data_IF_669494994727
#
_entry.id   IF_669494994727
#
_cell.length_a   1.000
_cell.length_b   1.000
_cell.length_c   1.000
_cell.angle_alpha   90.00
_cell.angle_beta   90.00
_cell.angle_gamma   90.00
#
_symmetry.space_group_name_H-M   'P 1'
#
loop_
_entity.id
_entity.type
_entity.pdbx_description
1 polymer ?
#
# COMPACT_ATOMS: atom_id res chain seq x y z
N UNK A 1 -21.68 1.51 2.08
CA UNK A 1 -21.04 3.04 3.05
C UNK A 1 -19.89 3.04 3.34
N UNK A 2 -19.04 1.70 4.03
CA UNK A 2 -17.70 1.46 4.37
C UNK A 2 -16.64 2.15 3.18
N UNK A 3 -16.66 1.52 1.79
CA UNK A 3 -15.78 2.09 1.39
C UNK A 3 -15.41 3.60 0.44
N UNK A 4 -16.58 4.22 0.71
CA UNK A 4 -17.27 5.58 0.71
C UNK A 4 -15.99 6.27 1.47
N UNK A 5 -16.47 6.52 2.70
CA UNK A 5 -15.94 6.78 3.65
C UNK A 5 -14.65 6.56 3.64
N UNK A 6 -14.03 5.32 3.58
CA UNK A 6 -12.33 4.78 3.23
C UNK A 6 -12.17 6.03 2.10
N UNK A 7 -12.28 6.10 1.48
CA UNK A 7 -12.20 6.97 -0.22
C UNK A 7 -12.04 8.65 0.31
N UNK A 8 -12.91 8.86 1.15
CA UNK A 8 -13.30 10.41 1.60
C UNK A 8 -12.25 10.61 2.79
N UNK A 9 -11.71 9.79 3.79
CA UNK A 9 -10.92 10.19 4.47
C UNK A 9 -9.59 9.73 4.24
N UNK A 10 -8.98 9.07 3.20
CA UNK A 10 -8.11 9.34 2.42
C UNK A 10 -7.19 10.25 1.77
N UNK A 11 -8.43 11.25 1.38
CA UNK A 11 -8.08 12.49 0.58
C UNK A 11 -8.05 13.09 1.34
N UNK A 12 -8.96 13.72 2.25
CA UNK A 12 -8.19 14.68 3.73
C UNK A 12 -7.16 14.72 4.17
N UNK A 13 -6.68 13.67 4.27
CA UNK A 13 -5.48 13.47 5.14
C UNK A 13 -4.45 13.92 4.21
N UNK A 14 -4.48 14.46 3.05
CA UNK A 14 -2.94 14.59 2.44
C UNK A 14 -2.78 15.95 2.06
N UNK A 15 -3.08 17.23 3.13
CA UNK A 15 -2.76 18.55 2.36
C UNK A 15 -1.73 18.54 1.63
N UNK A 16 -0.51 18.26 2.28
CA UNK A 16 1.08 18.67 1.52
C UNK A 16 1.13 17.37 0.19
N UNK A 17 0.90 16.35 0.09
CA UNK A 17 0.91 15.88 -1.21
C UNK A 17 0.26 16.22 -2.54
N UNK A 18 -0.46 17.57 -2.61
CA UNK A 18 -1.08 18.51 -3.31
C UNK A 18 -0.57 19.11 -4.49
N UNK A 19 0.81 18.97 -4.22
CA UNK A 19 1.64 19.84 -4.99
C UNK A 19 2.01 19.42 -6.46
N UNK A 20 1.62 18.11 -6.41
CA UNK A 20 2.51 17.24 -8.11
C UNK A 20 1.09 16.88 -8.61
N UNK A 21 0.86 17.33 -10.16
CA UNK A 21 -0.45 17.12 -10.92
C UNK A 21 -0.28 15.86 -11.57
N UNK A 22 0.98 15.38 -11.14
CA UNK A 22 0.60 13.11 -11.35
C UNK A 22 -0.11 12.32 -10.41
N UNK A 23 0.09 12.90 -9.04
CA UNK A 23 -0.42 12.11 -8.05
C UNK A 23 -1.95 12.71 -7.81
N UNK A 24 -2.45 13.65 -7.89
CA UNK A 24 -3.91 14.26 -8.05
C UNK A 24 -4.41 13.30 -8.92
N UNK A 25 -3.75 13.04 -10.24
CA UNK A 25 -4.74 11.84 -11.37
C UNK A 25 -4.95 10.66 -10.47
N UNK A 26 -4.45 10.27 -10.00
CA UNK A 26 -4.20 8.42 -9.01
C UNK A 26 -5.16 8.12 -8.48
N UNK A 27 -4.68 9.05 -7.49
CA UNK A 27 -5.50 8.75 -6.14
C UNK A 27 -7.24 9.21 -6.26
N UNK A 28 -7.50 10.61 -7.24
CA UNK A 28 -8.56 10.85 -7.71
C UNK A 28 -9.59 10.18 -8.58
N UNK A 29 -8.55 9.27 -9.45
CA UNK A 29 -9.04 7.27 -9.86
C UNK A 29 -9.48 6.61 -9.51
N UNK A 30 -8.51 6.54 -7.94
CA UNK A 30 -9.27 5.28 -6.82
C UNK A 30 -10.34 5.92 -6.65
N UNK A 31 -10.41 6.97 -5.97
CA UNK A 31 -11.74 7.42 -4.92
C UNK A 31 -13.12 7.70 -6.52
N UNK A 32 -12.64 7.78 -7.49
CA UNK A 32 -14.23 7.88 -8.58
C UNK A 32 -14.48 6.25 -8.89
N UNK A 33 -13.62 5.86 -9.08
CA UNK A 33 -13.67 3.89 -9.42
C UNK A 33 -14.58 3.45 -8.60
N UNK A 34 -14.51 3.88 -7.31
CA UNK A 34 -15.89 3.17 -6.17
C UNK A 34 -16.77 4.33 -5.33
N UNK A 35 -16.63 5.34 -5.85
CA UNK A 35 -17.16 6.80 -5.89
C UNK A 35 -19.16 6.23 -6.81
N UNK A 36 -18.68 5.46 -7.60
CA UNK A 36 -20.43 5.57 -8.75
C UNK A 36 -20.16 3.73 -8.78
N UNK A 37 -19.93 3.13 -7.08
CA UNK A 37 -19.94 1.63 -7.46
C UNK A 37 -21.71 1.02 -7.25
N UNK A 38 -22.33 0.89 -7.82
CA UNK A 38 -23.50 0.37 -7.82
C UNK A 38 -24.14 -1.51 -7.25
N UNK A 39 -22.53 -1.99 -6.86
CA UNK A 39 -21.90 -3.53 -6.38
C UNK A 39 -22.89 -3.52 -5.26
N UNK A 40 -23.77 -4.35 -5.05
CA UNK A 40 -24.70 -4.84 -4.06
C UNK A 40 -23.78 -5.90 -2.88
N UNK A 41 -22.64 -6.05 -3.04
CA UNK A 41 -21.53 -7.20 -2.35
C UNK A 41 -20.09 -6.80 -2.91
N UNK A 42 -18.77 -6.31 -2.63
CA UNK A 42 -18.08 -6.59 -2.97
C UNK A 42 -17.26 -7.53 -1.92
N UNK A 43 -16.48 -8.89 -2.18
CA UNK A 43 -15.64 -9.94 -1.72
C UNK A 43 -14.38 -8.85 -1.26
N UNK A 44 -13.70 -9.00 0.06
CA UNK A 44 -12.31 -8.68 -0.04
C UNK A 44 -11.14 -8.73 -1.42
N UNK A 45 -11.27 -10.04 -2.06
CA UNK A 45 -10.45 -10.26 -3.31
C UNK A 45 -10.52 -9.70 -4.31
N UNK A 46 -12.27 -9.27 -4.68
CA UNK A 46 -12.70 -8.39 -5.35
C UNK A 46 -12.42 -6.77 -5.16
N UNK A 47 -12.18 -6.20 -3.83
CA UNK A 47 -11.46 -4.96 -3.61
C UNK A 47 -10.28 -5.36 -4.29
N UNK A 48 -9.77 -5.75 -3.96
CA UNK A 48 -8.24 -5.63 -3.95
C UNK A 48 -7.58 -5.78 -5.58
N UNK A 49 -8.37 -6.83 -6.06
CA UNK A 49 -8.52 -7.33 -7.76
C UNK A 49 -8.90 -5.46 -8.57
N UNK A 50 -9.85 -4.56 -7.76
CA UNK A 50 -10.20 -3.64 -8.71
C UNK A 50 -9.17 -2.88 -8.35
N UNK A 51 -8.99 -2.28 -7.29
CA UNK A 51 -8.11 -1.39 -6.68
C UNK A 51 -6.40 -1.80 -7.58
N UNK A 52 -5.93 -3.09 -7.21
CA UNK A 52 -5.18 -3.34 -8.87
C UNK A 52 -5.25 -2.62 -10.41
N UNK A 53 -6.34 -3.24 -10.41
CA UNK A 53 -6.95 -2.80 -12.34
C UNK A 53 -6.58 -1.23 -12.29
N UNK A 54 -7.29 -0.48 -11.23
CA UNK A 54 -6.91 1.13 -10.81
C UNK A 54 -6.17 1.77 -10.99
N UNK A 55 -5.01 1.20 -10.06
CA UNK A 55 -3.58 1.45 -10.03
C UNK A 55 -2.83 1.37 -11.58
N UNK A 56 -3.02 0.30 -12.35
CA UNK A 56 -2.44 -0.03 -13.23
C UNK A 56 -2.99 0.96 -14.71
N UNK A 57 -4.34 1.61 -14.23
CA UNK A 57 -4.66 2.07 -15.59
C UNK A 57 -4.58 3.55 -15.23
N UNK A 58 -4.47 4.10 -13.75
CA UNK A 58 -4.70 5.66 -12.97
C UNK A 58 -2.62 5.99 -13.02
N UNK A 59 -2.04 4.97 -12.49
CA UNK A 59 -0.79 5.46 -11.93
C UNK A 59 0.39 4.79 -12.97
N UNK A 60 1.29 5.90 -13.19
CA UNK A 60 2.38 5.92 -14.34
C UNK A 60 3.76 5.38 -13.10
N UNK A 61 4.22 4.85 -13.87
CA UNK A 61 6.08 4.64 -13.29
C UNK A 61 6.34 3.46 -12.23
N UNK A 62 7.43 3.30 -11.67
CA UNK A 62 7.77 2.42 -10.69
C UNK A 62 7.21 1.64 -9.98
N UNK A 63 6.22 2.97 -9.06
CA UNK A 63 5.11 3.09 -8.03
C UNK A 63 3.79 2.40 -8.55
N UNK A 64 3.57 2.88 -9.84
CA UNK A 64 2.34 1.81 -10.13
C UNK A 64 2.31 0.15 -10.18
N UNK A 65 3.90 0.28 -11.01
CA UNK A 65 4.09 -1.47 -11.24
C UNK A 65 4.15 -2.11 -9.94
N UNK A 66 5.07 -1.46 -8.89
CA UNK A 66 4.81 -2.28 -7.43
C UNK A 66 3.46 -2.46 -6.82
N UNK A 67 2.81 -1.36 -6.69
CA UNK A 67 1.61 -1.87 -6.49
C UNK A 67 0.77 -2.39 -7.34
N UNK A 68 0.89 -2.53 -8.09
CA UNK A 68 -0.04 -3.40 -9.53
C UNK A 68 -0.01 -4.50 -9.32
N UNK A 69 1.59 -5.16 -9.11
CA UNK A 69 2.53 -6.11 -8.96
C UNK A 69 1.93 -6.98 -7.40
N UNK A 70 1.54 -6.02 -6.22
CA UNK A 70 1.37 -6.34 -4.80
C UNK A 70 -0.28 -6.63 -5.05
N UNK A 71 -0.55 -5.71 -5.11
CA UNK A 71 -2.25 -6.37 -5.42
C UNK A 71 -2.97 -7.19 -5.67
N UNK A 72 -2.32 -7.43 -6.92
CA UNK A 72 -2.64 -8.46 -8.07
C UNK A 72 -2.48 -9.95 -7.13
N UNK A 73 -1.51 -9.73 -6.37
CA UNK A 73 -0.83 -11.26 -5.70
C UNK A 73 -1.70 -11.37 -4.26
N UNK A 74 -1.78 -10.22 -3.91
CA UNK A 74 -3.31 -10.33 -2.88
C UNK A 74 -3.90 -10.93 -3.08
N UNK A 75 -4.98 -10.05 -4.23
CA UNK A 75 -5.93 -11.04 -4.66
C UNK A 75 -6.05 -12.16 -4.83
N UNK A 76 -4.86 -12.37 -5.94
CA UNK A 76 -4.88 -13.93 -6.41
C UNK A 76 -5.21 -15.02 -5.34
N UNK A 77 -3.95 -14.27 -4.10
CA UNK A 77 -3.85 -15.74 -3.02
C UNK A 77 -5.39 -15.59 -1.86
N UNK A 78 -6.18 -14.28 -2.23
CA UNK A 78 -7.44 -14.34 -1.72
C UNK A 78 -8.49 -15.28 -2.28
N UNK A 79 -8.19 -15.37 -3.65
CA UNK A 79 -8.98 -16.13 -4.56
C UNK A 79 -8.82 -17.74 -4.44
N UNK A 80 -7.42 -17.77 -4.41
CA UNK A 80 -7.13 -19.17 -4.28
C UNK A 80 -7.41 -19.71 -2.89
N UNK A 81 -7.49 -18.64 -1.72
CA UNK A 81 -7.63 -19.63 -0.53
C UNK A 81 -8.99 -19.53 -0.36
N UNK A 82 -10.22 -18.36 -0.89
CA UNK A 82 -11.72 -18.68 -0.86
C UNK A 82 -12.20 -19.69 -1.52
N UNK A 83 -11.33 -20.37 -2.35
CA UNK A 83 -11.94 -21.86 -3.29
C UNK A 83 -11.38 -22.88 -2.61
N UNK A 84 -10.27 -22.63 -1.58
CA UNK A 84 -9.84 -23.89 -0.67
C UNK A 84 -10.84 -23.95 0.15
N UNK A 85 -11.38 -23.05 1.49
CA UNK A 85 -12.81 -22.71 2.05
C UNK A 85 -13.78 -23.18 1.95
N UNK A 86 -13.74 -23.49 -0.03
CA UNK A 86 -15.22 -24.13 -0.12
C UNK A 86 -15.45 -26.20 0.32
N UNK A 87 -14.06 -26.44 0.57
CA UNK A 87 -14.02 -27.50 1.75
C UNK A 87 -14.44 -27.26 3.17
N UNK A 88 -15.55 -27.95 3.29
CA UNK A 88 -16.43 -27.66 4.97
C UNK A 88 -14.99 -27.91 5.84
N UNK A 89 -13.91 -28.41 5.96
CA UNK A 89 -13.17 -28.49 6.97
C UNK A 89 -12.41 -27.59 7.31
N UNK A 90 -12.62 -26.51 6.63
CA UNK A 90 -11.55 -25.35 7.06
C UNK A 90 -12.37 -23.86 7.27
N UNK A 91 -12.18 -23.60 8.69
CA UNK A 91 -12.66 -22.56 9.34
C UNK A 91 -11.01 -21.70 9.61
N UNK A 92 -11.28 -20.64 8.45
CA UNK A 92 -10.26 -19.76 8.18
C UNK A 92 -10.95 -18.28 8.61
N UNK A 93 -10.45 -17.83 9.46
CA UNK A 93 -11.23 -16.29 9.81
C UNK A 93 -10.54 -15.64 8.86
N UNK A 94 -11.26 -14.43 8.60
CA UNK A 94 -10.84 -13.03 7.71
C UNK A 94 -9.82 -12.40 7.99
N UNK A 95 -9.38 -12.11 8.97
CA UNK A 95 -7.66 -11.42 9.57
C UNK A 95 -6.42 -12.34 8.97
N UNK A 96 -6.57 -13.87 9.14
CA UNK A 96 -5.56 -14.80 8.73
C UNK A 96 -5.73 -15.00 7.69
N UNK A 97 -6.73 -15.08 6.73
CA UNK A 97 -6.36 -14.55 5.25
C UNK A 97 -6.06 -13.39 4.87
N UNK A 98 -6.72 -13.04 5.26
CA UNK A 98 -5.67 -11.09 4.69
C UNK A 98 -4.05 -11.10 5.30
N UNK A 99 -3.61 -11.84 6.53
CA UNK A 99 -2.78 -11.99 6.77
C UNK A 99 -1.56 -12.30 5.65
N UNK A 100 -2.17 -13.97 5.49
CA UNK A 100 -1.54 -14.71 4.73
C UNK A 100 -1.20 -14.23 3.19
N UNK A 101 -2.23 -13.56 2.38
CA UNK A 101 -2.19 -13.24 0.93
C UNK A 101 -1.37 -11.70 1.24
N UNK A 102 -1.48 -10.97 2.39
CA UNK A 102 -0.59 -9.79 2.10
C UNK A 102 0.88 -10.78 2.40
N UNK A 103 1.44 -11.48 3.05
CA UNK A 103 2.63 -12.23 3.04
C UNK A 103 2.90 -12.90 1.79
N UNK A 104 2.22 -13.84 0.95
CA UNK A 104 2.59 -13.96 -0.09
C UNK A 104 2.44 -12.66 -1.57
N UNK A 105 1.62 -11.89 -0.95
CA UNK A 105 1.91 -10.57 -1.88
C UNK A 105 3.12 -9.63 -2.17
N UNK A 106 3.86 -9.87 -0.81
CA UNK A 106 4.99 -9.37 -0.03
C UNK A 106 6.13 -10.20 -0.98
N UNK A 107 5.99 -11.47 -0.75
CA UNK A 107 6.84 -12.48 -1.17
C UNK A 107 7.20 -12.50 -3.09
N UNK A 108 5.65 -12.60 -3.71
CA UNK A 108 5.51 -12.49 -5.17
C UNK A 108 6.03 -11.22 -5.49
N UNK A 109 5.99 -9.68 -4.86
CA UNK A 109 6.72 -8.45 -5.29
C UNK A 109 7.99 -8.57 -5.14
N UNK A 110 8.84 -8.92 -4.01
CA UNK A 110 10.04 -9.39 -3.86
C UNK A 110 10.73 -10.25 -5.07
N UNK A 111 9.79 -11.28 -5.43
CA UNK A 111 10.64 -11.69 -6.28
C UNK A 111 10.65 -11.03 -7.99
N UNK A 112 9.70 -9.81 -8.41
CA UNK A 112 9.53 -9.07 -9.54
C UNK A 112 10.25 -7.71 -9.60
N UNK A 113 10.79 -7.58 -8.30
CA UNK A 113 11.69 -6.00 -8.00
C UNK A 113 12.67 -6.17 -7.14
N UNK A 114 13.47 -5.17 -7.67
CA UNK A 114 14.92 -5.34 -7.04
C UNK A 114 14.71 -4.58 -5.22
N UNK A 115 13.64 -3.59 -5.62
CA UNK A 115 13.60 -2.43 -4.16
C UNK A 115 13.30 -3.39 -3.28
N UNK A 116 14.59 -3.08 -2.50
CA UNK A 116 14.09 -3.74 -0.77
C UNK A 116 14.22 -2.54 0.66
N UNK A 117 14.71 -2.90 1.67
CA UNK A 117 15.75 -1.83 1.72
C UNK A 117 16.52 -1.64 1.88
N UNK A 118 17.13 -0.06 2.58
CA UNK A 118 18.55 0.36 1.53
C UNK A 118 18.12 1.09 0.51
N UNK A 119 16.70 0.47 -0.58
CA UNK A 119 16.97 1.63 -1.60
C UNK A 119 16.70 2.58 -1.72
N UNK A 120 16.15 3.54 -0.93
CA UNK A 120 14.90 4.47 -0.26
C UNK A 120 13.75 4.29 -1.08
N UNK A 121 12.69 3.57 -0.57
CA UNK A 121 11.73 3.19 -1.54
C UNK A 121 10.62 3.17 -0.88
N UNK A 122 9.40 2.81 -1.37
CA UNK A 122 8.22 2.65 -0.52
C UNK A 122 7.81 1.47 -0.10
N UNK A 123 8.97 0.53 -0.39
CA UNK A 123 9.32 -0.74 0.06
C UNK A 123 9.68 -0.26 1.70
N UNK A 124 10.31 0.76 2.50
CA UNK A 124 10.29 1.11 3.74
C UNK A 124 9.12 0.88 5.14
N UNK A 125 8.35 0.93 3.60
CA UNK A 125 6.97 1.25 4.64
C UNK A 125 6.44 0.00 4.59
N UNK A 126 5.94 -0.62 3.63
CA UNK A 126 5.55 -1.94 3.18
C UNK A 126 5.73 -2.55 3.45
N UNK A 127 7.28 -3.12 3.66
CA UNK A 127 7.81 -4.47 3.99
C UNK A 127 7.42 -4.51 5.59
N UNK A 128 7.53 -3.26 6.71
CA UNK A 128 7.30 -3.18 8.20
C UNK A 128 6.02 -3.59 8.67
N UNK A 129 5.33 -3.16 7.29
CA UNK A 129 3.73 -3.53 7.44
C UNK A 129 3.26 -4.76 7.72
N UNK A 130 3.77 -5.20 6.42
CA UNK A 130 3.40 -6.63 6.47
C UNK A 130 3.86 -7.78 7.36
N UNK A 131 5.03 -7.73 7.62
CA UNK A 131 5.84 -8.68 8.72
C UNK A 131 5.23 -8.34 9.92
N UNK A 132 4.72 -6.87 10.29
CA UNK A 132 4.26 -6.37 11.74
C UNK A 132 2.69 -7.31 11.87
N UNK A 133 2.61 -7.02 10.68
CA UNK A 133 0.56 -7.16 10.61
C UNK A 133 0.51 -9.02 10.80
N UNK A 134 1.56 -9.80 9.91
CA UNK A 134 1.40 -11.35 9.57
C UNK A 134 2.28 -11.88 11.02
N UNK A 135 2.58 -11.22 11.83
CA UNK A 135 3.37 -11.33 13.20
C UNK A 135 2.31 -11.31 14.69
N UNK A 136 0.89 -11.12 13.71
CA UNK A 136 0.46 -10.75 14.81
C UNK A 136 0.03 -9.75 15.46
N UNK A 137 0.90 -8.25 15.29
CA UNK A 137 0.61 -7.13 15.69
C UNK A 137 -0.60 -6.89 15.54
N UNK A 138 -1.56 -5.65 16.19
CA UNK A 138 -2.20 -5.03 15.99
C UNK A 138 -2.71 -4.07 14.71
N UNK A 139 -3.60 -3.97 13.70
CA UNK A 139 -3.31 -2.78 12.79
C UNK A 139 -2.37 -1.50 13.40
N UNK A 140 -3.20 -0.76 14.43
CA UNK A 140 -2.20 0.27 14.52
C UNK A 140 -0.73 0.21 14.72
N UNK A 141 -0.39 -0.81 15.80
CA UNK A 141 0.88 -1.14 15.43
C UNK A 141 1.80 -1.47 14.07
N UNK A 142 1.06 -2.51 13.56
CA UNK A 142 1.24 -2.59 12.28
C UNK A 142 1.52 -0.89 11.59
N UNK A 143 0.70 0.24 11.47
CA UNK A 143 0.81 1.13 10.45
C UNK A 143 1.90 2.06 11.33
N UNK A 144 2.14 1.89 12.62
CA UNK A 144 3.37 2.59 13.18
C UNK A 144 4.71 1.63 13.00
N UNK A 145 4.86 0.41 12.09
CA UNK A 145 6.14 0.06 12.02
C UNK A 145 6.27 0.35 10.41
N UNK A 146 5.06 0.80 10.03
CA UNK A 146 5.33 1.21 8.52
C UNK A 146 5.67 2.82 8.59
N UNK A 147 5.05 3.46 9.39
CA UNK A 147 5.58 5.09 9.71
C UNK A 147 7.69 5.36 10.07
N UNK A 148 7.88 4.06 11.22
CA UNK A 148 9.19 4.24 11.31
C UNK A 148 9.96 3.53 10.50
N UNK A 149 9.46 2.69 9.56
CA UNK A 149 10.07 2.38 8.07
C UNK A 149 9.98 3.64 6.98
N UNK A 150 9.58 4.05 6.52
CA UNK A 150 9.19 5.24 5.92
C UNK A 150 10.32 6.15 6.47
N UNK A 151 10.16 6.94 7.73
CA UNK A 151 10.71 7.98 8.54
C UNK A 151 12.60 7.55 7.97
N UNK A 152 12.76 6.29 8.38
CA UNK A 152 14.15 5.96 8.22
C UNK A 152 15.04 6.34 6.81
N UNK A 153 13.72 6.40 6.15
CA UNK A 153 14.64 6.94 4.26
C UNK A 153 14.94 8.32 4.19
N UNK A 154 14.60 8.68 5.37
CA UNK A 154 15.22 10.71 5.57
C UNK A 154 16.16 10.81 4.86
N UNK A 155 17.05 9.98 5.48
CA UNK A 155 18.44 10.21 5.49
C UNK A 155 19.46 9.41 4.87
N UNK A 156 18.82 8.55 3.82
CA UNK A 156 18.83 7.59 2.67
C UNK A 156 19.73 8.65 1.24
N UNK A 157 20.54 7.98 0.47
CA UNK A 157 20.61 7.95 -0.62
C UNK A 157 19.72 7.15 -1.53
N UNK A 158 19.10 7.63 -2.58
CA UNK A 158 17.89 6.76 -3.30
C UNK A 158 19.46 5.71 -4.38
N UNK A 159 18.82 4.84 -4.08
CA UNK A 159 19.55 3.33 -4.77
C UNK A 159 18.48 3.49 -6.15
N UNK A 160 17.21 4.02 -6.11
CA UNK A 160 16.38 3.27 -7.45
C UNK A 160 15.50 4.47 -7.69
N UNK A 161 14.51 4.32 -8.22
CA UNK A 161 14.11 5.18 -9.45
C UNK A 161 14.02 6.71 -9.50
N UNK A 162 13.50 7.55 -9.91
CA UNK A 162 13.73 8.85 -9.91
C UNK A 162 14.32 9.49 -8.77
N UNK A 163 14.21 9.19 -7.39
CA UNK A 163 14.97 10.26 -6.94
C UNK A 163 16.51 9.62 -6.87
N UNK A 164 17.05 8.25 -7.30
CA UNK A 164 18.33 8.59 -7.66
C UNK A 164 19.24 9.60 -8.29
N UNK A 165 17.97 10.08 -9.32
CA UNK A 165 19.02 10.86 -10.47
C UNK A 165 19.07 12.32 -9.38
N UNK A 166 18.85 12.71 -7.87
CA UNK A 166 19.77 13.88 -7.94
C UNK A 166 20.15 13.68 -6.72
N UNK A 167 21.36 14.33 -6.91
CA UNK A 167 22.57 13.97 -6.29
C UNK A 167 22.30 14.40 -4.30
N UNK A 168 22.94 13.97 -3.76
CA UNK A 168 22.73 13.70 -2.59
C UNK A 168 22.64 15.12 -1.72
N UNK A 169 23.66 16.40 -2.28
CA UNK A 169 23.98 17.93 -1.88
C UNK A 169 22.68 18.25 -1.87
N UNK A 170 21.03 17.76 -2.51
CA UNK A 170 19.34 18.26 -3.27
C UNK A 170 18.91 17.76 -2.34
N UNK A 171 19.01 16.41 -1.56
CA UNK A 171 18.38 16.01 -0.91
C UNK A 171 18.37 16.36 0.78
N UNK A 172 19.29 16.26 1.20
CA UNK A 172 20.03 16.64 2.91
C UNK A 172 19.92 18.33 3.12
N UNK A 173 18.80 18.73 4.08
CA UNK A 173 19.37 19.77 4.79
C UNK A 173 19.40 19.27 6.13
N UNK A 174 19.61 20.54 6.93
CA UNK A 174 20.27 20.12 8.27
C UNK A 174 19.58 19.12 9.18
N UNK A 175 18.14 19.09 8.99
CA UNK A 175 17.07 17.66 9.49
C UNK A 175 17.75 16.66 8.72
N UNK A 176 18.23 16.11 8.05
CA UNK A 176 18.09 15.00 7.06
C UNK A 176 17.46 15.04 5.69
N UNK A 177 16.63 16.14 5.57
CA UNK A 177 15.60 15.74 4.37
C UNK A 177 14.37 15.24 4.70
N UNK A 178 13.82 15.16 3.49
CA UNK A 178 12.14 14.64 3.91
C UNK A 178 12.29 13.42 3.47
N UNK A 179 11.38 12.05 4.37
CA UNK A 179 11.28 10.88 4.03
C UNK A 179 10.84 10.43 2.18
N UNK A 180 11.42 9.37 1.74
CA UNK A 180 10.53 8.93 0.55
C UNK A 180 8.98 9.46 0.25
N UNK A 181 8.75 10.00 -0.87
CA UNK A 181 7.55 9.70 -0.66
C UNK A 181 6.46 8.81 -1.14
N UNK A 182 7.24 8.17 -1.53
CA UNK A 182 6.66 6.77 -1.88
C UNK A 182 6.30 5.99 -0.57
N UNK A 183 7.29 6.03 0.39
CA UNK A 183 7.12 5.30 1.77
C UNK A 183 6.00 6.36 2.73
N UNK A 184 6.39 7.58 2.06
CA UNK A 184 5.09 8.22 2.52
C UNK A 184 3.37 8.04 2.63
N UNK A 185 3.28 7.73 1.08
CA UNK A 185 2.17 7.46 0.38
C UNK A 185 1.86 5.94 0.74
N UNK A 186 2.34 5.12 1.34
CA UNK A 186 2.01 3.92 1.62
C UNK A 186 1.37 4.15 3.13
N UNK A 187 2.03 5.19 3.94
CA UNK A 187 2.00 4.99 5.35
C UNK A 187 0.39 5.70 5.56
N UNK A 188 0.12 7.16 4.26
CA UNK A 188 -1.19 7.65 4.23
C UNK A 188 -2.38 6.49 4.08
N UNK A 189 -1.72 5.74 2.49
CA UNK A 189 -3.45 4.68 2.78
C UNK A 189 -3.52 3.98 3.77
N UNK A 190 -2.27 3.27 4.71
CA UNK A 190 -2.26 1.94 5.85
C UNK A 190 -3.00 3.15 7.07
N UNK A 191 -3.14 4.57 7.35
CA UNK A 191 -3.56 5.14 8.20
C UNK A 191 -5.08 5.27 7.71
N UNK A 192 -5.12 5.72 6.64
CA UNK A 192 -6.65 5.86 6.03
C UNK A 192 -7.56 4.37 6.47
N UNK A 193 -7.01 3.08 5.93
CA UNK A 193 -7.23 1.95 6.55
C UNK A 193 -7.53 1.69 7.80
N UNK A 194 -6.39 2.27 8.78
CA UNK A 194 -6.90 2.11 10.48
C UNK A 194 -7.67 2.88 10.67
N UNK A 195 -8.28 4.06 10.14
CA UNK A 195 -9.10 5.37 10.57
C UNK A 195 -10.58 4.75 10.49
N UNK A 196 -10.86 3.49 9.70
CA UNK A 196 -11.98 3.12 9.50
C UNK A 196 -12.18 1.87 10.20
N UNK A 197 -11.16 0.62 10.24
CA UNK A 197 -11.33 -0.68 10.36
C UNK A 197 -10.66 -0.42 12.13
N UNK A 198 -10.52 -0.02 12.75
CA UNK A 198 -9.43 0.53 13.73
C UNK A 198 -10.35 1.09 15.13
N UNK A 199 -11.86 1.09 14.63
CA UNK A 199 -13.02 1.34 15.71
C UNK A 199 -13.54 0.17 16.52
#
# INVERSE_FOLDING_TARGET
MATIELLAKICDETPKLSQDKVNRRSIFGLVNEFQNDDAAFLDVGHIFRRTATTVERTMGGTSGAIYAIFLNAVANSLTDQAQALANPSTSTNLPNLIRASLQRGLHELCHYTPAHIGHRTLMHALIPFVEAYTARASLRDAVLEARKGAETTRQMAAALGRASYVGRDRLFDEEGGIPDPGALGVVSILKGVEAVLGE
#
